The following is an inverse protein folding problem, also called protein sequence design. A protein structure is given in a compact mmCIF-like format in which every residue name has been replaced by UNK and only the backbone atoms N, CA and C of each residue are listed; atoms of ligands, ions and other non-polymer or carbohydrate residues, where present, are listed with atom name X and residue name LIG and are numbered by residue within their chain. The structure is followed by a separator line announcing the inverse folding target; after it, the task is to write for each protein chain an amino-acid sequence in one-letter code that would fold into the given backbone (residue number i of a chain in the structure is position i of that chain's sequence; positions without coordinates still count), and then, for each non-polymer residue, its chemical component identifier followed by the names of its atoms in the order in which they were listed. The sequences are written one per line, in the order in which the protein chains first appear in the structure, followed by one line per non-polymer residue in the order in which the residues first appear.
data_IF_129056911355
#
_entry.id   IF_129056911355
#
_cell.length_a   1.000
_cell.length_b   1.000
_cell.length_c   1.000
_cell.angle_alpha   90.00
_cell.angle_beta   90.00
_cell.angle_gamma   90.00
#
_symmetry.space_group_name_H-M   'P 1'
#
loop_
_entity.id
_entity.type
_entity.pdbx_description
1 polymer ?
#
# COMPACT_ATOMS: atom_id res chain seq x y z
N UNK A 1 -28.31 10.37 -6.49
CA UNK A 1 -27.47 10.24 -6.73
C UNK A 1 -26.38 8.95 -6.15
N UNK A 2 -25.61 8.90 -7.71
CA UNK A 2 -24.04 8.36 -7.25
C UNK A 2 -23.03 8.95 -7.07
N UNK A 3 -22.56 9.00 -5.65
CA UNK A 3 -21.51 9.15 -4.63
C UNK A 3 -20.29 8.92 -5.83
N UNK A 4 -19.45 10.19 -6.24
CA UNK A 4 -18.58 9.96 -7.25
C UNK A 4 -17.33 9.61 -5.86
N UNK A 5 -16.48 8.72 -6.38
CA UNK A 5 -15.74 8.35 -5.49
C UNK A 5 -14.19 8.78 -5.75
N UNK A 6 -13.82 9.55 -4.99
CA UNK A 6 -12.51 10.29 -4.96
C UNK A 6 -11.18 9.95 -4.86
N UNK A 7 -11.18 9.27 -6.02
CA UNK A 7 -9.56 8.82 -5.91
C UNK A 7 -8.09 9.63 -5.48
N UNK A 8 -8.61 10.86 -5.68
CA UNK A 8 -7.41 11.79 -5.49
C UNK A 8 -7.54 11.75 -3.50
N UNK A 9 -8.37 11.80 -3.07
CA UNK A 9 -8.20 12.01 -1.61
C UNK A 9 -8.22 10.66 -0.85
N UNK A 10 -8.60 9.45 -1.50
CA UNK A 10 -8.27 8.07 -0.91
C UNK A 10 -6.80 7.99 -1.24
N UNK A 11 -5.96 7.97 -2.76
CA UNK A 11 -4.72 7.87 -2.56
C UNK A 11 -4.32 8.51 -1.42
N UNK A 12 -4.06 9.65 -0.89
CA UNK A 12 -3.63 10.91 -0.29
C UNK A 12 -3.94 10.10 0.70
N UNK A 13 -5.08 9.65 1.48
CA UNK A 13 -5.02 8.98 2.76
C UNK A 13 -4.17 7.59 3.12
N UNK A 14 -4.33 6.80 1.76
CA UNK A 14 -3.18 5.17 1.51
C UNK A 14 -1.67 5.86 1.56
N UNK A 15 -1.60 6.70 1.09
CA UNK A 15 -0.32 7.26 0.78
C UNK A 15 0.23 7.72 2.45
N UNK A 16 -0.28 8.28 3.42
CA UNK A 16 -0.02 8.74 4.13
C UNK A 16 0.09 7.89 5.14
N UNK A 17 -0.70 6.87 5.57
CA UNK A 17 -0.90 5.69 6.24
C UNK A 17 0.73 4.65 5.82
N UNK A 18 0.64 4.57 4.82
CA UNK A 18 1.53 3.84 4.49
C UNK A 18 3.43 4.50 4.71
N UNK A 19 3.27 5.93 4.71
CA UNK A 19 4.34 6.78 4.96
C UNK A 19 4.57 6.51 6.39
N UNK A 20 3.90 6.29 7.50
CA UNK A 20 3.84 6.58 8.23
C UNK A 20 3.72 5.34 8.77
N UNK A 21 3.36 4.06 8.32
CA UNK A 21 4.38 2.60 8.91
C UNK A 21 5.52 2.35 8.27
N UNK A 22 5.98 2.87 7.17
CA UNK A 22 7.41 2.79 6.69
C UNK A 22 8.03 3.44 7.87
N UNK A 23 8.24 4.69 8.21
CA UNK A 23 8.76 5.25 9.12
C UNK A 23 8.71 5.36 10.58
N UNK A 24 7.45 4.41 10.94
CA UNK A 24 8.00 4.03 12.27
C UNK A 24 9.01 2.38 12.84
N UNK A 25 8.75 1.69 11.33
CA UNK A 25 9.54 0.92 11.35
C UNK A 25 9.40 -0.08 9.85
N UNK A 26 10.74 0.35 9.28
CA UNK A 26 10.68 0.22 8.46
C UNK A 26 10.96 -1.59 7.52
N UNK A 27 12.08 -2.00 8.66
CA UNK A 27 12.29 -3.21 8.31
C UNK A 27 10.95 -4.00 8.46
N UNK A 28 10.31 -4.27 9.57
CA UNK A 28 8.85 -4.77 9.45
C UNK A 28 7.86 -4.45 8.65
N UNK A 29 7.75 -3.57 8.16
CA UNK A 29 7.45 -3.02 6.84
C UNK A 29 7.45 -3.57 5.79
N UNK A 30 8.77 -3.75 5.54
CA UNK A 30 9.16 -4.25 4.43
C UNK A 30 9.05 -5.78 3.85
N UNK A 31 9.06 -6.49 5.28
CA UNK A 31 8.50 -7.42 5.16
C UNK A 31 7.23 -7.97 5.11
N UNK A 32 6.52 -7.18 5.77
CA UNK A 32 5.17 -7.64 5.71
C UNK A 32 4.40 -7.55 4.05
N UNK A 33 5.34 -6.32 3.37
CA UNK A 33 4.81 -6.25 2.18
C UNK A 33 5.18 -7.67 1.41
N UNK A 34 6.24 -7.80 1.28
CA UNK A 34 6.95 -9.28 0.52
C UNK A 34 6.42 -10.34 1.40
N UNK A 35 6.03 -10.50 2.65
CA UNK A 35 4.91 -12.01 2.96
C UNK A 35 3.75 -11.72 2.25
N UNK A 36 2.92 -10.58 2.05
CA UNK A 36 1.59 -10.22 1.24
C UNK A 36 1.66 -10.24 -0.06
N UNK A 37 3.02 -9.55 -0.99
CA UNK A 37 2.77 -9.47 -2.37
C UNK A 37 4.29 -10.09 -2.79
N UNK A 38 5.04 -10.44 -2.24
CA UNK A 38 5.96 -11.11 -3.30
C UNK A 38 6.10 -12.46 -3.88
N UNK A 39 4.75 -13.05 -3.39
CA UNK A 39 4.19 -14.27 -4.93
C UNK A 39 3.63 -13.08 -5.99
N UNK A 40 3.29 -12.32 -6.34
CA UNK A 40 2.71 -11.22 -7.12
C UNK A 40 3.78 -10.86 -8.23
N UNK A 41 5.26 -11.15 -7.83
CA UNK A 41 6.23 -10.55 -8.84
C UNK A 41 5.95 -11.90 -9.42
N UNK A 42 5.90 -13.09 -9.56
CA UNK A 42 6.25 -14.32 -10.24
C UNK A 42 5.52 -15.04 -11.20
N UNK A 43 4.60 -13.95 -11.49
CA UNK A 43 4.02 -14.04 -13.16
C UNK A 43 4.43 -13.74 -13.82
N UNK A 44 5.72 -13.61 -14.62
CA UNK A 44 6.65 -13.87 -15.83
C UNK A 44 6.31 -15.45 -16.63
N UNK A 45 5.47 -14.99 -17.28
CA UNK A 45 4.88 -16.15 -18.74
C UNK A 45 6.06 -15.57 -19.88
#
# INVERSE_FOLDING_TARGET
MKKKFDAVEFQRKVRKELGEKYLSNREAFLHELEEKYGDLQKKKD
#
